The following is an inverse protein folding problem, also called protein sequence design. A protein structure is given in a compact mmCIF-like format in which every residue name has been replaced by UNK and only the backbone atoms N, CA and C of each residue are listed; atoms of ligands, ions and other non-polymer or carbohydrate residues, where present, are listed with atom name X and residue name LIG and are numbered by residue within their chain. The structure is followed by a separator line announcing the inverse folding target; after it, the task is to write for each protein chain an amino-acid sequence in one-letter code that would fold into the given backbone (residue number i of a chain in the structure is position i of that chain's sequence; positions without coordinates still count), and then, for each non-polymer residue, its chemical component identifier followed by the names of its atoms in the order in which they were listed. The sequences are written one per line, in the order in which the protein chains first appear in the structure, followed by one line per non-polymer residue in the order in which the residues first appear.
data_IF_313034117513
#
_entry.id   IF_313034117513
#
_cell.length_a   1.000
_cell.length_b   1.000
_cell.length_c   1.000
_cell.angle_alpha   90.00
_cell.angle_beta   90.00
_cell.angle_gamma   90.00
#
_symmetry.space_group_name_H-M   'P 1'
#
loop_
_entity.id
_entity.type
_entity.pdbx_description
1 polymer ?
#
# COMPACT_ATOMS: atom_id res chain seq x y z
N UNK A 1 -40.08 20.72 -8.16
CA UNK A 1 -38.90 20.00 -8.31
C UNK A 1 -37.03 20.31 -7.63
N UNK A 2 -37.46 20.34 -5.97
CA UNK A 2 -35.90 20.72 -5.95
C UNK A 2 -35.03 20.04 -4.64
N UNK A 3 -36.16 19.26 -4.06
CA UNK A 3 -35.61 18.59 -2.26
C UNK A 3 -34.66 17.80 -2.55
N UNK A 4 -34.99 16.91 -3.36
CA UNK A 4 -33.72 15.45 -3.64
C UNK A 4 -32.31 16.33 -3.63
N UNK A 5 -32.33 17.03 -4.66
CA UNK A 5 -31.07 17.77 -5.07
C UNK A 5 -30.46 18.60 -3.74
N UNK A 6 -31.24 19.08 -3.21
CA UNK A 6 -30.84 19.63 -1.90
C UNK A 6 -30.60 18.80 -0.58
N UNK A 7 -31.20 17.77 -0.75
CA UNK A 7 -30.74 16.79 0.44
C UNK A 7 -29.51 15.91 0.00
N UNK A 8 -29.45 15.70 -1.12
CA UNK A 8 -28.31 15.01 -1.49
C UNK A 8 -27.28 15.68 -1.61
N UNK A 9 -26.86 17.04 -2.08
CA UNK A 9 -26.04 17.83 -1.53
C UNK A 9 -25.52 18.25 -0.21
N UNK A 10 -26.39 18.40 1.02
CA UNK A 10 -25.92 18.51 2.13
C UNK A 10 -25.96 17.43 3.09
N UNK A 11 -25.84 15.85 2.66
CA UNK A 11 -25.54 14.77 2.63
C UNK A 11 -24.38 14.86 2.57
N UNK A 12 -23.84 14.88 1.29
CA UNK A 12 -22.41 14.91 0.60
C UNK A 12 -21.53 15.88 1.49
N UNK A 13 -21.89 17.14 1.87
CA UNK A 13 -21.58 18.10 2.41
C UNK A 13 -21.43 17.93 3.64
N UNK A 14 -21.98 17.72 4.41
CA UNK A 14 -21.99 16.79 5.83
C UNK A 14 -21.55 15.52 6.47
N UNK A 15 -21.86 15.13 5.37
CA UNK A 15 -20.65 13.35 5.12
C UNK A 15 -19.38 13.48 4.36
N UNK A 16 -19.16 14.53 4.40
CA UNK A 16 -17.55 14.39 3.62
C UNK A 16 -16.30 13.79 4.30
N UNK A 17 -15.79 13.60 2.96
CA UNK A 17 -14.93 12.25 2.75
C UNK A 17 -15.48 10.78 3.63
N UNK A 18 -16.78 10.66 3.58
CA UNK A 18 -17.21 9.35 4.37
C UNK A 18 -16.92 7.94 3.89
N UNK A 19 -16.04 7.88 2.79
CA UNK A 19 -15.65 6.25 2.14
C UNK A 19 -13.98 6.24 2.51
N UNK A 20 -13.35 7.41 3.30
CA UNK A 20 -12.26 7.52 3.65
C UNK A 20 -12.18 5.94 4.93
N UNK A 21 -12.85 5.95 5.42
CA UNK A 21 -12.77 4.30 6.76
C UNK A 21 -12.73 3.18 5.72
N UNK A 22 -13.73 2.72 4.49
CA UNK A 22 -13.58 2.19 4.09
C UNK A 22 -12.48 1.89 2.90
N UNK A 23 -12.06 3.06 2.33
CA UNK A 23 -10.57 2.95 1.71
C UNK A 23 -9.33 2.69 2.54
N UNK A 24 -9.38 3.43 3.63
CA UNK A 24 -8.45 2.96 4.71
C UNK A 24 -8.42 1.63 5.64
N UNK A 25 -9.51 1.06 5.53
CA UNK A 25 -9.89 -0.76 5.94
C UNK A 25 -9.29 -1.26 4.72
N UNK A 26 -9.27 -0.96 3.49
CA UNK A 26 -8.82 -1.95 2.49
C UNK A 26 -7.32 -1.90 1.87
N UNK A 27 -6.87 -0.40 2.54
CA UNK A 27 -5.49 -0.21 2.50
C UNK A 27 -4.52 -0.93 3.81
N UNK A 28 -5.19 -0.61 4.77
CA UNK A 28 -5.12 -1.40 5.92
C UNK A 28 -5.07 -2.69 5.91
N UNK A 29 -5.71 -3.57 5.20
CA UNK A 29 -6.24 -5.15 4.90
C UNK A 29 -4.87 -5.71 4.10
N UNK A 30 -4.28 -4.84 2.82
CA UNK A 30 -4.13 -4.85 1.84
C UNK A 30 -2.34 -4.95 2.96
N UNK A 31 -1.94 -3.99 3.38
CA UNK A 31 -0.95 -3.68 4.45
C UNK A 31 -0.64 -4.39 4.89
N UNK A 32 -1.34 -5.47 6.06
CA UNK A 32 -1.49 -6.36 6.84
C UNK A 32 -1.01 -7.66 6.48
N UNK A 33 -1.71 -7.50 5.01
CA UNK A 33 -1.43 -9.46 4.01
C UNK A 33 -0.34 -8.98 3.80
N UNK A 34 0.33 -7.95 2.58
CA UNK A 34 1.59 -7.91 2.47
C UNK A 34 3.05 -7.43 3.56
N UNK A 35 2.65 -7.05 4.73
CA UNK A 35 3.89 -7.03 5.35
C UNK A 35 4.85 -8.35 5.37
N UNK A 36 5.78 -8.20 5.26
CA UNK A 36 7.43 -9.29 5.33
C UNK A 36 7.85 -8.90 6.80
N UNK A 37 7.41 -9.03 8.11
CA UNK A 37 7.57 -8.74 9.24
C UNK A 37 9.40 -9.67 9.05
N UNK A 38 9.61 -10.54 9.02
CA UNK A 38 11.12 -11.33 8.70
C UNK A 38 11.63 -12.36 7.72
N UNK A 39 12.50 -12.11 6.93
CA UNK A 39 13.48 -12.23 5.72
C UNK A 39 14.47 -13.00 6.44
N UNK A 40 14.35 -14.33 5.41
CA UNK A 40 15.96 -15.14 5.52
C UNK A 40 16.48 -14.52 4.11
N UNK A 41 17.75 -13.82 4.37
CA UNK A 41 19.07 -13.68 3.58
C UNK A 41 20.00 -14.84 3.80
N UNK A 42 19.92 -16.04 3.08
CA UNK A 42 21.11 -17.15 3.55
C UNK A 42 20.62 -17.72 4.82
N UNK A 43 21.75 -17.27 5.38
CA UNK A 43 22.23 -17.34 7.16
C UNK A 43 21.77 -16.23 8.04
N UNK A 44 21.32 -14.65 7.50
CA UNK A 44 21.29 -13.68 8.13
C UNK A 44 19.48 -13.20 7.97
N UNK A 45 19.34 -13.14 9.29
CA UNK A 45 17.55 -12.61 9.53
C UNK A 45 17.35 -11.07 9.75
N UNK A 46 16.76 -10.54 8.49
CA UNK A 46 16.10 -9.29 8.56
C UNK A 46 15.04 -9.22 9.26
N UNK A 47 15.18 -8.42 9.83
CA UNK A 47 13.15 -8.13 10.86
C UNK A 47 13.56 -6.65 10.70
N UNK A 48 14.06 -5.76 10.68
CA UNK A 48 13.87 -4.19 10.43
C UNK A 48 13.34 -3.75 8.62
N UNK A 49 12.33 -2.90 9.07
CA UNK A 49 11.56 -2.91 7.55
C UNK A 49 12.12 -2.65 6.78
N UNK A 50 13.19 -1.60 7.31
CA UNK A 50 13.86 -0.69 5.70
C UNK A 50 15.04 -1.71 5.14
N UNK A 51 15.92 -2.70 6.11
CA UNK A 51 16.64 -3.80 5.46
C UNK A 51 15.72 -5.13 4.48
N UNK A 52 14.66 -4.83 4.93
CA UNK A 52 13.83 -5.98 4.07
C UNK A 52 13.29 -5.24 2.76
N UNK A 53 13.47 -4.21 2.95
CA UNK A 53 12.77 -3.41 1.39
C UNK A 53 14.14 -3.03 0.79
N UNK A 54 15.31 -2.94 1.16
CA UNK A 54 16.57 -2.67 0.53
C UNK A 54 17.19 -3.85 -0.43
N UNK A 55 17.15 -4.91 0.85
CA UNK A 55 16.94 -6.45 0.40
C UNK A 55 16.15 -7.03 -0.76
N UNK A 56 14.79 -6.46 -0.74
CA UNK A 56 13.78 -6.95 -1.84
C UNK A 56 14.06 -5.74 -3.15
N UNK A 57 14.52 -4.54 -2.95
CA UNK A 57 14.30 -3.84 -4.26
C UNK A 57 15.73 -3.89 -5.09
N UNK A 58 17.08 -4.57 -4.02
CA UNK A 58 17.88 -5.01 -4.68
C UNK A 58 18.39 -5.96 -5.34
N UNK A 59 17.42 -7.00 -4.57
CA UNK A 59 17.53 -8.09 -5.25
C UNK A 59 16.47 -8.19 -7.03
N UNK A 60 15.08 -7.71 -6.98
CA UNK A 60 14.41 -7.46 -7.98
C UNK A 60 15.18 -6.50 -9.32
N UNK A 61 16.36 -5.32 -8.70
CA UNK A 61 16.49 -4.35 -9.74
C UNK A 61 18.16 -5.26 -10.41
N UNK A 62 18.33 -6.00 -9.16
CA UNK A 62 19.33 -7.23 -10.44
C UNK A 62 19.15 -8.39 -11.29
N UNK A 63 17.80 -8.35 -11.18
CA UNK A 63 17.14 -9.46 -11.87
C UNK A 63 16.84 -8.95 -13.02
N UNK A 64 16.08 -7.63 -13.25
CA UNK A 64 15.77 -7.27 -14.22
C UNK A 64 16.24 -6.43 -14.21
N UNK A 65 17.52 -6.10 -14.48
CA UNK A 65 18.82 -5.27 -14.64
C UNK A 65 19.36 -5.87 -16.28
N UNK A 66 19.04 -5.30 -17.33
CA UNK A 66 19.11 -5.54 -18.95
C UNK A 66 21.01 -6.23 -18.55
N UNK A 67 21.43 -7.31 -18.90
CA UNK A 67 22.47 -7.93 -19.01
C UNK A 67 23.28 -7.16 -19.99
N UNK A 68 24.88 -6.30 -19.67
CA UNK A 68 25.39 -5.45 -19.87
C UNK A 68 25.41 -6.05 -21.64
N UNK A 69 25.07 -4.94 -22.33
CA UNK A 69 25.51 -5.24 -24.18
C UNK A 69 27.08 -5.02 -24.32
N UNK A 70 27.64 -6.68 -24.04
CA UNK A 70 28.85 -7.03 -24.78
C UNK A 70 29.23 -6.62 -26.22
#
# INVERSE_FOLDING_TARGET
EASWRLRGSQKWVLQGDANTAYFQAIANGRRRRNTIPLLWDGGTLLQSPSDIRAHVDGFYRALFSPAPRS
#
